data_IF_362880350150
#
_entry.id   IF_362880350150
#
_cell.length_a   1.000
_cell.length_b   1.000
_cell.length_c   1.000
_cell.angle_alpha   90.00
_cell.angle_beta   90.00
_cell.angle_gamma   90.00
#
_symmetry.space_group_name_H-M   'P 1'
#
loop_
_entity.id
_entity.type
_entity.pdbx_description
1 polymer ?
#
# COMPACT_ATOMS: atom_id res chain seq x y z
N UNK A 1 15.35 -3.87 12.45
CA UNK A 1 14.75 -2.87 11.42
C UNK A 1 13.69 -2.14 11.33
N UNK A 2 13.75 -0.39 11.39
CA UNK A 2 12.80 -0.12 10.79
C UNK A 2 12.00 -0.32 9.51
N UNK A 3 10.50 -0.78 9.47
CA UNK A 3 10.15 -0.94 8.25
C UNK A 3 9.57 0.74 7.63
N UNK A 4 10.21 1.15 7.09
CA UNK A 4 9.53 2.43 5.72
C UNK A 4 8.44 2.02 5.18
N UNK A 5 7.46 2.23 5.99
CA UNK A 5 5.88 1.90 5.24
C UNK A 5 5.90 2.99 4.01
N UNK A 6 5.88 3.91 4.31
CA UNK A 6 5.82 5.56 3.38
C UNK A 6 6.70 6.20 3.03
N UNK A 7 7.15 6.83 1.96
CA UNK A 7 8.24 7.96 1.50
C UNK A 7 8.53 8.70 2.91
N UNK A 8 9.85 9.20 2.71
CA UNK A 8 10.29 10.05 3.90
C UNK A 8 10.19 11.72 3.28
N UNK A 9 9.85 12.35 4.02
CA UNK A 9 9.64 13.96 3.11
C UNK A 9 8.71 14.64 2.46
N UNK A 10 7.53 13.25 2.11
CA UNK A 10 6.51 14.04 1.43
C UNK A 10 5.25 12.89 1.64
N UNK A 11 4.10 13.19 1.08
CA UNK A 11 3.10 12.44 0.88
C UNK A 11 3.21 11.23 -0.29
N UNK A 12 3.02 10.34 0.24
CA UNK A 12 2.63 9.03 -0.79
C UNK A 12 1.51 9.80 -1.78
N UNK A 13 2.20 9.62 -3.50
CA UNK A 13 1.79 10.03 -4.62
C UNK A 13 1.25 8.91 -5.46
N UNK A 14 0.45 9.43 -6.54
CA UNK A 14 -0.09 7.91 -7.50
C UNK A 14 1.01 7.49 -7.86
N UNK A 15 2.32 8.19 -8.63
CA UNK A 15 3.03 7.52 -9.26
C UNK A 15 4.08 7.22 -8.61
N UNK A 16 4.29 6.98 -7.22
CA UNK A 16 4.30 6.03 -6.06
C UNK A 16 4.03 4.35 -6.50
N UNK A 17 3.00 4.12 -6.84
CA UNK A 17 1.77 3.35 -6.95
C UNK A 17 1.93 2.57 -8.69
N UNK A 18 2.91 1.39 -8.57
CA UNK A 18 2.61 0.68 -10.42
C UNK A 18 2.25 -0.99 -10.11
N UNK A 19 1.26 -0.80 -11.58
CA UNK A 19 0.91 -2.16 -11.45
C UNK A 19 1.81 -3.50 -12.01
N UNK A 20 1.79 -4.48 -11.27
CA UNK A 20 3.12 -5.63 -11.69
C UNK A 20 1.91 -6.31 -12.45
N UNK A 21 2.84 -7.53 -13.03
CA UNK A 21 2.30 -8.49 -13.65
C UNK A 21 0.63 -9.02 -13.89
N UNK A 22 0.93 -9.41 -12.37
CA UNK A 22 -0.29 -10.01 -12.05
C UNK A 22 -1.33 -9.23 -11.24
N UNK A 23 -0.97 -8.03 -10.98
CA UNK A 23 -1.85 -6.78 -10.63
C UNK A 23 -3.24 -6.15 -11.17
N UNK A 24 -4.12 -6.15 -10.03
CA UNK A 24 -5.52 -5.82 -10.42
C UNK A 24 -6.11 -4.06 -10.53
N UNK A 25 -5.73 -3.96 -11.54
CA UNK A 25 -6.38 -2.62 -12.29
C UNK A 25 -6.66 -1.35 -11.25
N UNK A 26 -8.42 -2.10 -11.24
CA UNK A 26 -9.40 -1.63 -10.35
C UNK A 26 -8.86 -1.25 -9.04
N UNK A 27 -7.89 -2.08 -8.21
CA UNK A 27 -7.42 -1.81 -7.31
C UNK A 27 -6.42 -0.74 -7.35
N UNK A 28 -5.55 -0.70 -7.95
CA UNK A 28 -4.71 0.41 -8.52
C UNK A 28 -5.04 1.74 -8.13
N UNK A 29 -6.09 1.75 -9.63
CA UNK A 29 -7.12 3.16 -9.96
C UNK A 29 -7.73 3.47 -8.67
N UNK A 30 -7.77 2.51 -7.49
CA UNK A 30 -8.39 3.09 -6.46
C UNK A 30 -7.21 3.40 -5.36
N UNK A 31 -5.98 2.75 -5.20
CA UNK A 31 -5.08 3.42 -4.34
C UNK A 31 -4.55 5.07 -4.68
N UNK A 32 -4.06 4.92 -6.23
CA UNK A 32 -3.66 6.07 -6.71
C UNK A 32 -4.55 7.25 -7.04
N UNK A 33 -6.09 7.09 -6.70
CA UNK A 33 -6.76 7.95 -6.45
C UNK A 33 -6.58 8.39 -5.10
N UNK A 34 -6.60 7.51 -4.17
CA UNK A 34 -6.70 7.98 -2.54
C UNK A 34 -5.26 8.99 -2.27
N UNK A 35 -3.61 8.28 -3.06
CA UNK A 35 -2.59 8.94 -2.88
C UNK A 35 -3.24 10.76 -3.63
N UNK A 36 -3.89 10.47 -4.63
CA UNK A 36 -4.02 11.95 -5.15
C UNK A 36 -5.05 12.76 -4.62
N UNK A 37 -6.32 12.25 -3.92
CA UNK A 37 -7.11 13.27 -3.29
C UNK A 37 -7.57 13.14 -1.70
N UNK A 38 -6.95 12.12 -1.00
CA UNK A 38 -6.83 12.24 -0.12
C UNK A 38 -5.67 10.99 1.03
N UNK A 39 -4.56 11.47 0.65
CA UNK A 39 -3.34 10.80 1.25
C UNK A 39 -3.49 10.57 3.23
N UNK A 40 -4.22 11.54 3.53
CA UNK A 40 -4.15 10.92 4.71
C UNK A 40 -5.37 9.40 5.28
N UNK A 41 -6.45 9.22 4.25
CA UNK A 41 -7.04 8.59 4.08
C UNK A 41 -6.14 7.11 3.65
N UNK A 42 -5.53 7.32 2.93
CA UNK A 42 -4.19 6.41 2.52
C UNK A 42 -3.66 5.45 3.40
N UNK A 43 -3.15 7.02 4.14
CA UNK A 43 -1.99 6.20 5.05
C UNK A 43 -2.74 5.46 6.48
N UNK A 44 -4.15 5.71 6.97
CA UNK A 44 -4.96 5.38 7.75
C UNK A 44 -5.55 3.81 7.18
N UNK A 45 -5.10 3.15 6.07
CA UNK A 45 -5.06 1.74 5.79
C UNK A 45 -4.10 1.20 6.19
N UNK A 46 -2.77 1.48 6.44
CA UNK A 46 -2.03 0.74 7.30
C UNK A 46 -1.51 1.18 8.48
N UNK A 47 -1.11 0.71 8.89
CA UNK A 47 -0.37 0.57 10.65
C UNK A 47 1.32 0.09 10.07
N UNK A 48 1.83 1.39 10.36
CA UNK A 48 3.49 1.03 10.47
C UNK A 48 3.73 0.25 11.17
N UNK A 49 3.17 -0.12 12.59
CA UNK A 49 3.69 -0.91 14.13
C UNK A 49 3.81 -2.78 13.54
N UNK A 50 2.35 -2.95 12.90
CA UNK A 50 1.84 -4.20 12.81
C UNK A 50 1.77 -4.82 11.62
N UNK A 51 2.00 -4.29 10.59
CA UNK A 51 1.40 -5.20 9.22
C UNK A 51 0.09 -5.54 9.39
N UNK A 52 -1.04 -4.72 9.84
CA UNK A 52 -1.99 -4.86 9.82
C UNK A 52 -2.73 -3.38 8.56
N UNK A 53 -4.03 -3.98 7.67
CA UNK A 53 -4.63 -3.07 7.11
C UNK A 53 -6.08 -2.79 7.67
N UNK A 54 -6.19 -1.91 7.40
CA UNK A 54 -7.83 -1.60 7.94
C UNK A 54 -8.48 -1.05 6.40
N UNK A 55 -9.82 -1.87 6.56
CA UNK A 55 -11.07 -1.66 5.47
C UNK A 55 -12.20 -1.36 6.13
N UNK A 56 -13.24 -0.72 5.71
CA UNK A 56 -14.56 -0.68 5.94
C UNK A 56 -15.26 -2.15 4.86
N UNK A 57 -15.97 -2.82 5.51
CA UNK A 57 -17.00 -3.85 4.98
C UNK A 57 -18.37 -3.70 5.73
N UNK A 58 -19.36 -3.63 5.04
CA UNK A 58 -20.68 -3.65 5.38
C UNK A 58 -21.08 -1.96 6.61
N UNK A 59 -19.93 -1.36 6.30
CA UNK A 59 -20.04 0.24 7.21
C UNK A 59 -19.14 0.50 7.85
N UNK A 60 -18.54 -1.30 8.39
CA UNK A 60 -17.69 -1.26 9.70
C UNK A 60 -16.23 -1.39 9.08
N UNK A 61 -15.53 -1.01 9.95
CA UNK A 61 -14.09 -0.54 10.26
C UNK A 61 -13.63 -1.66 11.13
N UNK A 62 -12.41 -2.79 9.83
CA UNK A 62 -12.27 -4.07 10.32
C UNK A 62 -10.66 -4.05 10.19
N UNK A 63 -9.86 -4.98 11.39
CA UNK A 63 -8.11 -4.97 10.97
C UNK A 63 -8.15 -6.48 9.87
N UNK A 64 -7.08 -6.29 9.37
CA UNK A 64 -7.06 -7.59 8.64
C UNK A 64 -5.50 -7.75 8.25
N UNK A 65 -4.69 -8.46 9.37
CA UNK A 65 -3.24 -8.81 9.56
C UNK A 65 -2.83 -9.60 8.44
N UNK A 66 -1.83 -8.66 7.99
CA UNK A 66 -0.79 -8.82 6.87
C UNK A 66 0.50 -9.98 7.41
N UNK A 67 0.60 -11.02 6.08
CA UNK A 67 1.31 -12.39 6.37
C UNK A 67 2.46 -11.61 5.25
N UNK A 68 3.67 -10.95 5.29
CA UNK A 68 4.84 -10.61 4.28
C UNK A 68 5.21 -12.03 3.83
N UNK A 69 5.11 -12.67 2.41
CA UNK A 69 5.36 -13.13 1.78
C UNK A 69 6.94 -13.09 1.33
N UNK A 70 8.29 -13.47 1.60
CA UNK A 70 9.49 -13.36 0.92
C UNK A 70 9.21 -13.95 -0.67
N UNK A 71 9.34 -12.52 -1.98
CA UNK A 71 9.13 -12.49 -2.70
C UNK A 71 10.33 -13.52 -4.01
N UNK A 72 10.02 -14.68 -3.81
CA UNK A 72 10.70 -15.48 -4.94
C UNK A 72 10.83 -14.77 -6.16
N UNK A 73 10.13 -14.50 -6.67
CA UNK A 73 9.94 -13.55 -8.17
C UNK A 73 9.88 -12.12 -7.69
N UNK A 74 10.42 -11.11 -8.37
CA UNK A 74 9.99 -9.83 -8.54
C UNK A 74 9.11 -9.38 -9.26
N UNK A 75 8.39 -8.53 -7.84
CA UNK A 75 6.93 -7.44 -8.12
C UNK A 75 6.22 -7.94 -8.83
N UNK A 76 5.44 -9.03 -8.80
CA UNK A 76 4.20 -9.67 -9.73
C UNK A 76 3.06 -8.86 -9.41
N UNK A 77 2.87 -8.38 -8.20
CA UNK A 77 1.66 -7.93 -8.14
C UNK A 77 1.67 -5.89 -7.88
N UNK A 78 1.32 -5.36 -6.98
CA UNK A 78 1.25 -3.71 -6.87
C UNK A 78 2.46 -3.44 -6.28
N UNK A 79 3.30 -2.52 -6.61
CA UNK A 79 4.59 -2.43 -6.49
C UNK A 79 4.99 -0.21 -6.30
N UNK A 80 6.23 -0.33 -5.52
CA UNK A 80 6.60 1.06 -5.42
C UNK A 80 7.46 1.71 -6.54
N UNK A 81 7.19 2.54 -7.22
CA UNK A 81 8.88 3.05 -7.84
C UNK A 81 9.75 4.03 -6.60
N UNK A 82 9.22 4.17 -5.55
CA UNK A 82 10.56 4.51 -4.25
C UNK A 82 10.87 3.76 -3.86
N UNK A 83 12.37 3.85 -3.81
CA UNK A 83 13.14 3.01 -3.05
C UNK A 83 13.22 2.58 -1.67
N UNK A 84 13.42 1.35 -0.96
CA UNK A 84 12.89 1.12 0.24
C UNK A 84 12.13 1.57 1.71
N UNK A 85 10.90 1.22 0.46
CA UNK A 85 9.51 1.48 1.22
C UNK A 85 8.76 0.11 0.73
N UNK A 86 7.95 0.01 2.07
CA UNK A 86 7.16 -1.34 1.37
C UNK A 86 5.82 -0.97 1.04
N UNK A 87 5.47 0.55 1.23
CA UNK A 87 3.77 0.85 0.17
C UNK A 87 4.35 1.07 -1.55
N UNK A 88 3.70 0.24 -1.98
CA UNK A 88 2.16 -0.14 -1.60
C UNK A 88 1.96 -2.04 -1.63
N UNK A 89 3.38 -2.43 -1.33
CA UNK A 89 3.53 -4.02 -1.28
C UNK A 89 2.52 -4.46 -0.14
N UNK A 90 0.97 -5.29 -0.44
CA UNK A 90 0.04 -6.06 0.41
C UNK A 90 0.43 -7.15 0.51
#
# INVERSE_FOLDING_TARGET
MSINVWPTGREPYHGDILQGRLGNCFLIASLQALASCQPSLLKSIISSSSFICFFYRQGERIEVPIVLQSLTDEYQYCRSTVMNVQWPYI
#
